data_IF_374855831046
#
_entry.id   IF_374855831046
#
_cell.length_a   1.000
_cell.length_b   1.000
_cell.length_c   1.000
_cell.angle_alpha   90.00
_cell.angle_beta   90.00
_cell.angle_gamma   90.00
#
_symmetry.space_group_name_H-M   'P 1'
#
loop_
_entity.id
_entity.type
_entity.pdbx_description
1 polymer ?
#
# COMPACT_ATOMS: atom_id res chain seq x y z
N UNK A 1 4.28 6.75 -51.71
CA UNK A 1 4.43 5.44 -51.03
C UNK A 1 2.75 5.94 -50.58
N UNK A 2 1.93 4.99 -51.11
CA UNK A 2 0.37 4.87 -50.75
C UNK A 2 0.43 4.08 -49.39
N UNK A 3 -0.37 4.77 -48.42
CA UNK A 3 -0.80 3.79 -47.20
C UNK A 3 -1.71 2.93 -47.61
N UNK A 4 -2.41 2.81 -48.94
CA UNK A 4 -3.28 1.38 -48.96
C UNK A 4 -2.07 0.02 -48.75
N UNK A 5 -1.27 -0.04 -48.73
CA UNK A 5 -0.51 -1.37 -49.15
C UNK A 5 -0.34 -2.04 -48.54
N UNK A 6 -0.57 -1.82 -46.92
CA UNK A 6 -0.47 -2.63 -45.77
C UNK A 6 -1.88 -2.57 -45.32
N UNK A 7 -3.19 -3.23 -45.88
CA UNK A 7 -4.50 -3.32 -44.81
C UNK A 7 -4.12 -4.09 -43.43
N UNK A 8 -3.63 -3.28 -42.40
CA UNK A 8 -3.93 -3.48 -40.64
C UNK A 8 -5.37 -4.95 -40.67
N UNK A 9 -4.95 -6.11 -40.74
CA UNK A 9 -5.73 -6.96 -40.42
C UNK A 9 -6.10 -7.15 -38.84
N UNK A 10 -7.23 -6.54 -38.33
CA UNK A 10 -7.93 -6.25 -37.51
C UNK A 10 -8.55 -7.58 -36.80
N UNK A 11 -9.18 -8.55 -37.74
CA UNK A 11 -9.14 -9.90 -37.02
C UNK A 11 -7.82 -10.45 -36.76
N UNK A 12 -6.84 -10.83 -37.43
CA UNK A 12 -5.71 -11.24 -36.91
C UNK A 12 -5.14 -10.50 -35.94
N UNK A 13 -5.02 -9.23 -35.62
CA UNK A 13 -4.50 -8.44 -34.28
C UNK A 13 -5.93 -8.51 -33.45
N UNK A 14 -7.10 -9.30 -33.21
CA UNK A 14 -8.20 -9.16 -32.23
C UNK A 14 -7.46 -11.04 -31.84
N UNK A 15 -7.22 -11.96 -32.88
CA UNK A 15 -7.11 -13.33 -32.78
C UNK A 15 -5.68 -13.23 -31.24
N UNK A 16 -4.44 -12.71 -32.30
CA UNK A 16 -3.40 -12.30 -31.80
C UNK A 16 -3.57 -11.74 -30.29
N UNK A 17 -4.31 -11.06 -30.30
CA UNK A 17 -4.74 -10.47 -28.99
C UNK A 17 -5.53 -11.16 -27.69
N UNK A 18 -6.22 -12.29 -28.31
CA UNK A 18 -7.03 -13.14 -27.12
C UNK A 18 -5.82 -14.68 -26.86
N UNK A 19 -5.06 -14.69 -28.47
CA UNK A 19 -3.74 -16.27 -27.98
C UNK A 19 -2.79 -15.23 -26.52
N UNK A 20 -2.50 -14.00 -26.90
CA UNK A 20 -1.58 -13.55 -25.93
C UNK A 20 -2.62 -13.67 -24.32
N UNK A 21 -3.37 -13.23 -24.23
CA UNK A 21 -4.68 -13.00 -23.44
C UNK A 21 -4.66 -13.90 -22.50
N UNK A 22 -4.90 -15.57 -23.50
CA UNK A 22 -4.89 -17.12 -23.31
C UNK A 22 -3.48 -17.47 -22.34
N UNK A 23 -2.72 -16.95 -23.04
CA UNK A 23 -1.14 -17.54 -22.35
C UNK A 23 -0.98 -17.05 -21.03
N UNK A 24 -1.47 -15.32 -21.24
CA UNK A 24 -1.23 -14.19 -20.34
C UNK A 24 -2.06 -15.12 -18.79
N UNK A 25 -3.08 -15.43 -18.69
CA UNK A 25 -4.09 -16.08 -17.86
C UNK A 25 -3.74 -17.29 -17.37
N UNK A 26 -3.46 -18.29 -18.37
CA UNK A 26 -2.74 -19.68 -18.43
C UNK A 26 -1.62 -19.53 -17.39
N UNK A 27 -0.59 -18.46 -17.74
CA UNK A 27 0.71 -18.25 -16.80
C UNK A 27 0.42 -17.91 -15.87
N UNK A 28 -0.79 -17.06 -15.35
CA UNK A 28 -1.32 -16.97 -14.50
C UNK A 28 -1.84 -17.71 -13.39
N UNK A 29 -2.46 -18.43 -13.75
CA UNK A 29 -3.18 -19.96 -12.96
C UNK A 29 -2.19 -20.93 -12.75
N UNK A 30 -0.59 -21.34 -13.89
CA UNK A 30 0.43 -21.74 -12.86
C UNK A 30 1.03 -21.46 -12.21
N UNK A 31 1.28 -20.17 -12.07
CA UNK A 31 2.14 -19.33 -10.84
C UNK A 31 1.41 -19.46 -9.74
N UNK A 32 0.24 -19.45 -9.65
CA UNK A 32 -0.63 -19.73 -8.45
C UNK A 32 -0.54 -20.87 -7.81
N UNK A 33 -0.65 -22.14 -8.43
CA UNK A 33 -0.90 -23.10 -8.12
C UNK A 33 0.56 -23.55 -7.73
N UNK A 34 1.33 -22.91 -8.62
CA UNK A 34 3.22 -23.28 -8.08
C UNK A 34 3.39 -22.47 -6.98
N UNK A 35 2.84 -21.30 -6.44
CA UNK A 35 3.24 -19.95 -5.29
C UNK A 35 2.10 -21.39 -3.84
N UNK A 36 1.40 -21.76 -4.41
CA UNK A 36 -0.11 -22.66 -3.36
C UNK A 36 0.86 -24.13 -3.39
N UNK A 37 1.87 -24.86 -4.07
CA UNK A 37 2.88 -26.11 -4.23
C UNK A 37 3.78 -25.47 -2.79
N UNK A 38 4.22 -24.32 -3.51
CA UNK A 38 5.66 -23.84 -2.70
C UNK A 38 4.92 -23.49 -1.31
N UNK A 39 3.95 -23.52 -0.84
CA UNK A 39 4.02 -22.56 0.41
C UNK A 39 3.99 -23.26 1.61
N UNK A 40 5.16 -23.15 1.99
CA UNK A 40 5.82 -23.41 3.20
C UNK A 40 4.81 -23.10 4.33
N UNK A 41 4.83 -24.48 5.31
CA UNK A 41 4.12 -23.69 6.76
C UNK A 41 4.42 -23.07 7.10
N UNK A 42 3.26 -21.62 6.91
CA UNK A 42 3.69 -20.51 7.85
C UNK A 42 4.10 -20.41 8.93
N UNK A 43 5.34 -20.44 9.69
CA UNK A 43 5.65 -20.44 10.62
C UNK A 43 5.17 -19.46 11.76
N UNK A 44 4.93 -20.52 12.52
CA UNK A 44 3.59 -19.68 14.04
C UNK A 44 4.10 -18.54 13.99
N UNK A 45 2.59 -18.02 13.94
CA UNK A 45 3.19 -16.41 14.29
C UNK A 45 2.88 -16.19 15.49
N UNK A 46 4.52 -15.39 16.04
CA UNK A 46 4.34 -15.10 17.27
C UNK A 46 3.05 -13.85 17.54
N UNK A 47 2.54 -14.32 18.45
CA UNK A 47 1.14 -13.08 18.94
C UNK A 47 1.95 -12.36 19.57
N UNK A 48 1.87 -11.00 19.95
CA UNK A 48 2.36 -10.24 20.86
C UNK A 48 0.91 -9.68 21.30
N UNK A 49 0.79 -9.53 22.13
CA UNK A 49 -0.21 -8.97 23.04
C UNK A 49 -0.02 -7.55 23.16
N UNK A 50 -1.34 -6.70 22.38
CA UNK A 50 -1.18 -5.53 22.37
C UNK A 50 -2.59 -5.26 23.52
N UNK A 51 -2.38 -4.16 24.65
CA UNK A 51 -3.83 -3.54 25.32
C UNK A 51 -4.47 -2.95 24.69
N UNK A 52 -5.33 -3.10 23.56
CA UNK A 52 -5.80 -2.10 22.80
C UNK A 52 -6.98 -1.55 24.00
N UNK A 53 -7.37 -1.76 24.95
CA UNK A 53 -8.33 -1.48 25.82
C UNK A 53 -7.91 -0.32 27.08
N UNK A 54 -6.29 -1.05 27.61
CA UNK A 54 -6.06 0.52 27.68
C UNK A 54 -5.78 1.57 27.05
N UNK A 55 -5.31 1.41 26.18
CA UNK A 55 -4.94 2.27 25.06
C UNK A 55 -5.99 3.06 25.26
N UNK A 56 -7.02 2.39 25.02
CA UNK A 56 -8.44 3.60 24.72
C UNK A 56 -9.13 3.96 25.87
N UNK A 57 -8.80 3.54 27.00
CA UNK A 57 -8.97 4.10 28.15
C UNK A 57 -8.18 5.32 28.43
N UNK A 58 -6.70 5.17 28.20
CA UNK A 58 -5.69 6.23 27.97
C UNK A 58 -6.49 8.00 27.39
N UNK A 59 -6.75 6.91 26.29
CA UNK A 59 -7.36 7.86 25.00
C UNK A 59 -8.30 8.75 25.95
N UNK A 60 -9.56 8.05 25.97
CA UNK A 60 -10.63 8.68 27.18
C UNK A 60 -10.22 9.90 27.97
N UNK A 61 -9.37 8.98 28.70
CA UNK A 61 -8.76 9.77 30.14
C UNK A 61 -8.28 10.88 29.66
N UNK A 62 -7.43 11.43 28.48
CA UNK A 62 -6.25 12.64 28.37
C UNK A 62 -7.15 13.06 27.56
N UNK A 63 -8.76 13.34 26.73
CA UNK A 63 -9.12 13.84 25.77
C UNK A 63 -10.84 14.13 26.52
N UNK A 64 -11.76 13.09 27.03
CA UNK A 64 -13.06 12.92 26.74
C UNK A 64 -13.38 12.35 27.81
N UNK A 65 -13.05 12.56 29.02
CA UNK A 65 -13.17 11.78 30.23
C UNK A 65 -13.69 13.81 30.89
N UNK A 66 -14.89 13.44 31.79
CA UNK A 66 -15.28 14.60 32.25
C UNK A 66 -14.00 15.75 33.38
N UNK A 67 -13.25 15.42 33.48
CA UNK A 67 -11.63 15.70 33.85
C UNK A 67 -10.91 15.34 33.11
N UNK A 68 -10.27 15.91 31.77
CA UNK A 68 -9.33 15.60 30.77
C UNK A 68 -8.17 16.02 31.59
N UNK A 69 -7.26 14.73 31.11
CA UNK A 69 -5.85 15.62 31.15
C UNK A 69 -5.51 16.90 30.45
N UNK A 70 -5.85 17.07 29.26
CA UNK A 70 -5.61 17.78 28.49
C UNK A 70 -6.95 19.03 27.87
N UNK A 71 -6.64 20.35 27.83
CA UNK A 71 -7.81 21.04 28.03
C UNK A 71 -8.53 21.31 26.10
N UNK A 72 -9.89 21.60 26.35
CA UNK A 72 -10.52 21.79 25.18
C UNK A 72 -9.00 22.60 23.88
N UNK A 73 -8.01 23.57 24.66
CA UNK A 73 -7.14 24.48 23.75
C UNK A 73 -6.70 23.57 22.62
N UNK A 74 -5.79 22.57 23.64
CA UNK A 74 -4.80 21.48 23.51
C UNK A 74 -5.44 20.74 22.72
N UNK A 75 -6.74 20.04 22.69
CA UNK A 75 -7.58 19.21 22.08
C UNK A 75 -7.98 19.64 20.91
N UNK A 76 -7.83 20.92 20.29
CA UNK A 76 -8.50 21.95 19.02
C UNK A 76 -6.47 22.05 18.36
N UNK A 77 -5.70 22.26 19.05
CA UNK A 77 -4.48 22.11 18.72
C UNK A 77 -4.18 21.00 17.52
N UNK A 78 -4.62 20.20 18.58
CA UNK A 78 -4.05 18.55 18.03
C UNK A 78 -4.71 17.82 17.34
N UNK A 79 -6.18 18.19 17.43
CA UNK A 79 -6.90 17.89 15.94
C UNK A 79 -7.54 18.71 15.02
N UNK A 80 -7.22 19.94 15.18
CA UNK A 80 -7.61 20.91 14.37
C UNK A 80 -9.01 20.84 14.27
N UNK A 81 -10.01 20.55 14.98
CA UNK A 81 -11.14 20.75 15.23
C UNK A 81 -11.53 21.11 16.71
N UNK A 82 -12.92 21.37 17.11
CA UNK A 82 -13.23 21.37 18.26
C UNK A 82 -14.02 19.97 18.94
N UNK A 83 -14.02 19.86 19.96
CA UNK A 83 -14.18 18.29 20.64
C UNK A 83 -15.78 18.00 20.06
N UNK A 84 -16.81 18.55 20.54
CA UNK A 84 -18.37 18.06 20.01
C UNK A 84 -17.88 17.42 18.38
N UNK A 85 -17.68 18.25 17.22
CA UNK A 85 -17.32 18.15 16.26
C UNK A 85 -16.66 16.91 15.59
N UNK A 86 -15.51 16.62 16.17
CA UNK A 86 -14.79 14.88 16.75
C UNK A 86 -15.88 14.15 17.14
N UNK A 87 -16.65 14.01 18.36
CA UNK A 87 -17.44 13.14 18.30
C UNK A 87 -18.53 13.09 17.63
N UNK A 88 -19.00 14.06 16.91
CA UNK A 88 -20.05 13.85 16.24
C UNK A 88 -19.72 13.13 15.13
N UNK A 89 -18.45 13.47 14.33
CA UNK A 89 -18.07 12.36 13.36
C UNK A 89 -17.88 10.93 13.56
N UNK A 90 -17.80 10.59 14.97
CA UNK A 90 -17.34 9.14 15.40
C UNK A 90 -18.79 8.35 15.96
N UNK A 91 -19.88 9.30 16.21
CA UNK A 91 -20.97 9.12 16.02
C UNK A 91 -21.74 8.75 14.72
N UNK A 92 -21.46 9.30 14.02
CA UNK A 92 -21.89 9.46 12.62
C UNK A 92 -21.11 8.37 11.99
N UNK A 93 -19.98 7.90 11.84
CA UNK A 93 -19.43 6.93 10.89
C UNK A 93 -19.81 5.61 12.06
N UNK A 94 -19.81 5.97 13.11
CA UNK A 94 -20.17 4.39 13.74
C UNK A 94 -21.51 3.67 13.75
N UNK A 95 -22.34 4.87 13.33
CA UNK A 95 -23.83 4.49 13.03
C UNK A 95 -23.88 4.48 11.40
N UNK A 96 -23.13 4.38 10.67
CA UNK A 96 -23.64 4.46 8.74
C UNK A 96 -22.37 3.27 8.51
N UNK A 97 -21.30 3.00 9.31
CA UNK A 97 -20.06 2.09 8.69
C UNK A 97 -19.72 0.93 9.68
N UNK A 98 -20.07 0.12 9.24
CA UNK A 98 -19.65 -1.23 9.70
C UNK A 98 -18.23 -1.60 10.43
N UNK A 99 -17.59 -0.84 9.70
CA UNK A 99 -16.22 -1.39 10.18
C UNK A 99 -15.54 0.14 10.98
N UNK A 100 -16.76 1.06 11.71
CA UNK A 100 -16.53 1.84 12.90
C UNK A 100 -17.15 1.29 13.66
N UNK A 101 -17.27 0.41 13.64
CA UNK A 101 -18.06 -0.42 14.84
C UNK A 101 -16.55 -1.05 15.92
N UNK A 102 -16.73 -1.23 17.52
CA UNK A 102 -16.29 -2.20 18.18
C UNK A 102 -17.10 -3.25 17.98
N UNK A 103 -15.89 -4.51 17.86
CA UNK A 103 -16.81 -5.48 17.29
C UNK A 103 -16.04 -6.62 18.37
N UNK A 104 -16.15 -7.83 18.89
CA UNK A 104 -15.37 -8.87 19.85
C UNK A 104 -14.60 -9.83 18.58
N UNK A 105 -13.32 -10.58 18.44
CA UNK A 105 -13.30 -11.83 18.04
C UNK A 105 -13.60 -13.11 18.31
N UNK A 106 -13.29 -13.83 17.73
CA UNK A 106 -13.70 -15.09 18.13
C UNK A 106 -12.96 -15.66 19.54
N UNK A 107 -12.54 -14.85 20.38
CA UNK A 107 -12.19 -15.19 21.60
C UNK A 107 -12.85 -14.31 22.69
N UNK A 108 -13.87 -13.50 21.83
CA UNK A 108 -14.30 -12.92 22.79
C UNK A 108 -13.83 -11.50 23.48
N UNK A 109 -12.59 -10.97 22.84
CA UNK A 109 -12.01 -10.25 23.16
C UNK A 109 -12.47 -8.83 22.13
N UNK A 110 -12.56 -7.55 23.08
CA UNK A 110 -13.25 -5.87 22.42
C UNK A 110 -11.98 -5.85 21.12
N UNK A 111 -12.55 -5.78 19.98
CA UNK A 111 -11.81 -5.00 19.13
C UNK A 111 -11.18 -3.52 19.16
N UNK A 112 -10.75 -2.53 18.02
CA UNK A 112 -10.17 -1.79 18.18
C UNK A 112 -11.55 -0.27 18.61
N UNK A 113 -11.82 0.44 19.23
CA UNK A 113 -13.03 1.21 19.40
C UNK A 113 -13.45 2.04 17.81
N UNK A 114 -14.24 2.40 18.06
CA UNK A 114 -14.42 3.71 16.77
C UNK A 114 -13.69 4.86 17.46
N UNK A 115 -13.22 5.25 18.38
CA UNK A 115 -13.00 6.52 18.99
C UNK A 115 -11.43 6.14 18.55
N UNK A 116 -10.84 5.61 18.74
CA UNK A 116 -9.27 5.32 18.81
C UNK A 116 -8.98 4.96 17.07
N UNK A 117 -10.17 4.28 16.11
CA UNK A 117 -9.78 4.22 14.76
C UNK A 117 -10.13 6.01 14.59
N UNK A 118 -10.93 6.35 14.62
CA UNK A 118 -11.35 7.97 14.34
C UNK A 118 -10.11 8.73 15.02
N UNK A 119 -9.42 8.54 15.68
CA UNK A 119 -8.86 9.47 15.98
C UNK A 119 -7.21 9.28 15.33
N UNK A 120 -6.97 8.06 14.94
CA UNK A 120 -6.18 7.61 14.18
C UNK A 120 -5.96 8.39 12.71
N UNK A 121 -6.93 8.29 12.18
CA UNK A 121 -7.10 8.98 10.95
C UNK A 121 -7.35 10.09 11.01
N UNK A 122 -7.91 11.08 12.31
CA UNK A 122 -8.16 12.15 12.29
C UNK A 122 -6.63 13.05 12.15
N UNK A 123 -6.00 12.25 13.31
CA UNK A 123 -4.27 12.35 13.44
C UNK A 123 -3.56 12.88 12.23
N UNK A 124 -4.00 11.34 11.51
CA UNK A 124 -3.21 11.52 10.12
C UNK A 124 -3.78 12.68 9.28
N UNK A 125 -4.63 13.26 9.14
CA UNK A 125 -5.27 14.55 8.50
C UNK A 125 -4.87 15.55 8.60
N UNK A 126 -4.59 16.01 10.46
CA UNK A 126 -4.37 16.77 10.85
C UNK A 126 -2.86 16.91 10.62
N UNK A 127 -1.91 16.08 11.04
CA UNK A 127 -0.47 15.95 10.31
C UNK A 127 0.38 15.78 9.22
N UNK A 128 -0.29 14.33 8.94
CA UNK A 128 0.54 13.13 8.01
C UNK A 128 0.50 13.72 6.55
N UNK A 129 -0.54 14.54 5.93
CA UNK A 129 -0.13 14.79 4.39
C UNK A 129 0.68 16.24 4.23
N UNK A 130 0.74 16.94 5.13
CA UNK A 130 1.86 18.55 4.17
C UNK A 130 3.57 17.53 4.84
N UNK A 131 3.79 17.85 5.97
CA UNK A 131 5.33 17.20 6.29
C UNK A 131 5.62 16.42 5.53
N UNK A 132 4.96 15.43 5.91
CA UNK A 132 5.41 13.62 5.31
C UNK A 132 5.20 13.61 3.82
N UNK A 133 4.60 14.21 3.72
CA UNK A 133 4.40 14.44 1.73
C UNK A 133 5.58 15.22 1.19
N UNK A 134 5.70 16.48 2.02
CA UNK A 134 6.89 17.55 1.56
C UNK A 134 8.17 16.61 1.34
N UNK A 135 8.63 15.91 3.11
CA UNK A 135 9.83 15.19 3.05
C UNK A 135 10.00 14.10 1.90
N UNK A 136 8.50 13.47 1.93
CA UNK A 136 8.94 12.51 0.82
C UNK A 136 8.97 12.71 -0.97
N UNK A 137 8.65 14.10 -0.90
CA UNK A 137 8.91 14.79 -1.86
C UNK A 137 10.24 15.47 -2.52
N UNK A 138 11.16 15.72 -1.24
CA UNK A 138 12.39 16.48 -1.25
C UNK A 138 13.43 14.98 -1.20
N UNK A 139 12.77 13.85 -0.56
CA UNK A 139 13.71 12.80 -0.58
C UNK A 139 13.75 12.50 -2.05
N UNK A 140 12.71 12.13 -3.00
CA UNK A 140 12.76 11.50 -3.87
C UNK A 140 13.17 12.53 -5.33
N UNK A 141 13.30 13.71 -5.12
CA UNK A 141 13.89 14.78 -5.62
C UNK A 141 15.67 14.83 -5.70
N UNK A 142 15.94 14.42 -4.19
CA UNK A 142 17.50 14.56 -3.93
C UNK A 142 17.69 13.24 -4.35
N UNK A 143 17.10 11.95 -4.24
CA UNK A 143 17.64 10.59 -4.69
C UNK A 143 17.66 10.28 -6.05
N UNK A 144 16.88 11.12 -6.84
CA UNK A 144 16.89 11.25 -8.53
C UNK A 144 18.03 12.16 -8.77
N UNK A 145 18.43 13.09 -8.24
CA UNK A 145 19.54 14.06 -8.38
C UNK A 145 20.44 13.34 -8.27
N UNK A 146 20.95 12.57 -7.50
CA UNK A 146 22.29 11.89 -6.67
C UNK A 146 22.42 10.61 -7.75
N UNK A 147 21.29 10.35 -8.44
CA UNK A 147 21.66 8.81 -8.92
C UNK A 147 21.51 8.78 -10.10
N UNK A 148 20.49 10.24 -10.79
CA UNK A 148 20.10 10.14 -12.73
C UNK A 148 21.41 9.54 -13.20
N UNK A 149 22.64 9.94 -12.98
CA UNK A 149 23.70 9.91 -14.03
C UNK A 149 24.21 8.27 -13.79
N UNK A 150 23.74 7.86 -12.62
CA UNK A 150 24.03 6.38 -12.93
C UNK A 150 23.22 5.39 -13.09
N UNK A 151 22.11 5.63 -13.00
CA UNK A 151 20.59 4.95 -12.57
C UNK A 151 19.65 4.86 -13.64
N UNK A 152 19.86 6.43 -14.22
CA UNK A 152 18.65 6.80 -15.02
C UNK A 152 19.52 7.57 -16.45
N UNK A 153 20.74 6.56 -16.46
CA UNK A 153 21.19 7.08 -17.62
C UNK A 153 21.01 5.88 -18.75
N UNK A 154 21.43 5.97 -20.02
CA UNK A 154 21.09 4.70 -21.54
C UNK A 154 22.08 4.00 -20.46
N UNK A 155 21.69 3.06 -21.06
CA UNK A 155 22.12 1.17 -20.82
C UNK A 155 23.79 1.12 -21.40
N UNK A 156 25.18 0.84 -20.87
CA UNK A 156 25.89 0.99 -22.06
C UNK A 156 26.27 -0.42 -22.16
N UNK A 157 26.78 -0.83 -23.36
CA UNK A 157 27.19 -1.92 -23.70
C UNK A 157 28.01 -3.11 -22.87
N UNK A 158 28.26 -2.38 -21.86
CA UNK A 158 28.91 -3.29 -20.54
C UNK A 158 27.34 -3.76 -19.62
N UNK A 159 26.66 -2.65 -19.36
CA UNK A 159 25.45 -2.88 -18.86
C UNK A 159 24.36 -3.96 -19.51
N UNK A 160 24.57 -3.88 -20.76
CA UNK A 160 23.71 -4.79 -21.69
C UNK A 160 23.79 -6.06 -20.90
N UNK A 161 25.38 -6.31 -21.05
CA UNK A 161 25.98 -7.69 -21.40
C UNK A 161 25.74 -8.27 -20.07
N UNK A 162 25.93 -7.38 -19.11
CA UNK A 162 25.49 -7.49 -17.70
C UNK A 162 24.15 -8.22 -17.30
N UNK A 163 23.24 -7.37 -17.87
CA UNK A 163 21.90 -7.47 -17.90
C UNK A 163 21.65 -9.20 -18.46
N UNK A 164 21.82 -9.59 -19.23
CA UNK A 164 21.58 -10.30 -20.51
C UNK A 164 21.89 -11.41 -19.67
N UNK A 165 23.78 -11.56 -19.21
CA UNK A 165 24.24 -12.68 -18.73
C UNK A 165 22.68 -13.00 -17.15
N UNK A 166 23.30 -12.05 -16.45
CA UNK A 166 22.33 -12.65 -15.12
C UNK A 166 20.58 -13.08 -15.92
N UNK A 167 20.37 -12.30 -16.85
CA UNK A 167 18.52 -12.72 -17.14
C UNK A 167 19.23 -14.52 -18.07
N UNK A 168 19.92 -14.78 -18.34
CA UNK A 168 20.01 -15.67 -19.16
C UNK A 168 20.26 -17.29 -18.00
N UNK A 169 21.31 -16.92 -17.13
CA UNK A 169 21.13 -17.30 -15.78
C UNK A 169 20.24 -17.96 -14.90
N UNK A 170 19.00 -16.40 -15.12
CA UNK A 170 17.76 -17.02 -14.56
C UNK A 170 17.07 -17.36 -15.83
N UNK A 171 16.97 -18.07 -17.09
CA UNK A 171 16.33 -18.60 -17.62
C UNK A 171 15.43 -17.54 -18.85
N UNK A 172 15.85 -16.52 -18.77
CA UNK A 172 15.14 -15.54 -19.53
C UNK A 172 15.98 -15.05 -21.33
N UNK A 173 16.62 -15.96 -21.34
CA UNK A 173 17.58 -15.56 -22.61
C UNK A 173 17.60 -14.08 -23.85
N UNK A 174 17.74 -13.43 -23.70
CA UNK A 174 17.62 -11.85 -24.88
C UNK A 174 17.15 -10.84 -23.98
N UNK A 175 16.20 -11.62 -23.04
CA UNK A 175 15.50 -10.26 -22.46
C UNK A 175 16.39 -8.64 -22.19
N UNK A 176 16.46 -7.66 -21.21
CA UNK A 176 16.56 -6.52 -21.03
C UNK A 176 15.67 -5.88 -19.98
N UNK A 177 14.36 -6.02 -20.12
CA UNK A 177 13.39 -5.34 -19.54
C UNK A 177 12.68 -6.18 -18.82
N UNK A 178 13.19 -7.05 -17.73
CA UNK A 178 12.46 -7.55 -16.92
C UNK A 178 12.73 -7.41 -15.17
N UNK A 179 11.87 -6.01 -14.23
CA UNK A 179 12.10 -5.95 -13.19
C UNK A 179 11.74 -7.54 -12.05
N UNK A 180 10.84 -8.65 -12.74
CA UNK A 180 10.79 -9.75 -12.23
C UNK A 180 12.09 -10.25 -12.20
N UNK A 181 13.15 -9.88 -13.11
CA UNK A 181 14.75 -10.81 -13.30
C UNK A 181 15.70 -10.46 -12.33
N UNK A 182 15.48 -9.40 -11.53
CA UNK A 182 16.35 -8.93 -10.64
C UNK A 182 16.54 -9.57 -9.35
N UNK A 183 15.36 -10.47 -8.90
CA UNK A 183 15.73 -10.68 -7.24
C UNK A 183 16.15 -12.61 -7.39
#
# INVERSE_FOLDING_TARGET
MDPSQYPFDVEAYKKQCEIEERYVLNRFKERRKKIEADYRPRGERKYVKRDHATANQRLIDNYFANQPTYDDAMFRRRFRMQKHVFLRIVWDLSSTDNYFTQRFDAANKEGISPLAKCTTAMRMLAYGTTTTLECLRRFCKRIIQLYEGVYLRAPTQDDLQRILHVNEKQGFPGMIGSIVCMH
#
